data_IF_977866307208
#
_entry.id   IF_977866307208
#
_cell.length_a   1.000
_cell.length_b   1.000
_cell.length_c   1.000
_cell.angle_alpha   90.00
_cell.angle_beta   90.00
_cell.angle_gamma   90.00
#
_symmetry.space_group_name_H-M   'P 1'
#
loop_
_entity.id
_entity.type
_entity.pdbx_description
1 polymer ?
#
# COMPACT_ATOMS: atom_id res chain seq x y z
N UNK A 1 -23.29 -13.64 -48.65
CA UNK A 1 -21.81 -13.14 -48.48
C UNK A 1 -22.35 -12.40 -46.96
N UNK A 2 -21.81 -12.69 -45.81
CA UNK A 2 -21.93 -11.67 -44.62
C UNK A 2 -20.63 -10.86 -45.10
N UNK A 3 -20.57 -9.40 -45.53
CA UNK A 3 -19.81 -8.41 -45.24
C UNK A 3 -19.02 -8.11 -43.72
N UNK A 4 -18.53 -8.39 -43.20
CA UNK A 4 -17.86 -8.42 -42.04
C UNK A 4 -17.28 -6.84 -42.32
N UNK A 5 -17.40 -5.74 -41.74
CA UNK A 5 -17.42 -4.42 -41.53
C UNK A 5 -15.87 -4.34 -40.44
N UNK A 6 -14.85 -3.66 -40.14
CA UNK A 6 -13.91 -3.47 -39.29
C UNK A 6 -14.88 -2.47 -39.04
N UNK A 7 -15.47 -2.14 -37.55
CA UNK A 7 -15.89 -1.26 -36.77
C UNK A 7 -14.68 -0.23 -36.61
N UNK A 8 -13.65 0.05 -35.88
CA UNK A 8 -12.64 1.13 -35.67
C UNK A 8 -12.42 1.80 -37.21
N UNK A 9 -13.13 1.00 -38.28
CA UNK A 9 -12.88 2.30 -39.57
C UNK A 9 -14.36 2.70 -39.96
N UNK A 10 -15.57 2.62 -39.68
CA UNK A 10 -16.58 2.60 -39.41
C UNK A 10 -16.96 4.21 -38.35
N UNK A 11 -16.77 3.99 -37.21
CA UNK A 11 -17.25 4.75 -36.20
C UNK A 11 -15.91 5.86 -35.70
N UNK A 12 -16.86 6.26 -35.36
CA UNK A 12 -15.68 7.79 -35.18
C UNK A 12 -14.96 7.08 -33.92
N UNK A 13 -13.81 7.85 -33.73
CA UNK A 13 -12.72 7.55 -32.93
C UNK A 13 -13.54 7.65 -31.44
N UNK A 14 -14.44 8.42 -30.84
CA UNK A 14 -15.15 8.34 -29.51
C UNK A 14 -15.91 7.33 -29.10
N UNK A 15 -16.78 6.88 -30.24
CA UNK A 15 -17.04 5.98 -29.96
C UNK A 15 -16.46 4.50 -29.89
N UNK A 16 -15.42 4.45 -30.73
CA UNK A 16 -14.48 3.41 -30.83
C UNK A 16 -14.11 3.27 -29.05
N UNK A 17 -13.85 4.36 -28.66
CA UNK A 17 -13.16 4.71 -27.49
C UNK A 17 -14.11 3.74 -26.26
N UNK A 18 -15.39 4.42 -26.76
CA UNK A 18 -16.39 3.81 -25.35
C UNK A 18 -16.14 2.33 -25.48
N UNK A 19 -16.63 1.87 -26.90
CA UNK A 19 -16.73 -0.05 -26.66
C UNK A 19 -15.35 -0.11 -26.38
N UNK A 20 -13.99 0.37 -26.91
CA UNK A 20 -12.92 -0.75 -26.19
C UNK A 20 -12.83 -0.03 -25.14
N UNK A 21 -13.24 0.73 -24.12
CA UNK A 21 -13.34 0.81 -22.66
C UNK A 21 -14.15 0.25 -22.05
N UNK A 22 -15.10 -0.23 -22.67
CA UNK A 22 -15.80 -1.47 -22.20
C UNK A 22 -15.10 -2.83 -21.72
N UNK A 23 -14.10 -3.38 -22.35
CA UNK A 23 -12.69 -3.60 -22.09
C UNK A 23 -12.27 -4.23 -20.96
N UNK A 24 -12.76 -4.38 -19.85
CA UNK A 24 -11.82 -4.40 -18.37
C UNK A 24 -11.07 -5.44 -17.97
N UNK A 25 -10.52 -6.15 -18.79
CA UNK A 25 -9.43 -7.39 -19.14
C UNK A 25 -8.77 -6.42 -19.83
N UNK A 26 -7.05 -6.13 -19.17
CA UNK A 26 -5.94 -5.32 -20.12
C UNK A 26 -5.47 -6.65 -21.39
N UNK A 27 -5.81 -8.03 -20.58
CA UNK A 27 -5.43 -8.98 -21.63
C UNK A 27 -6.39 -9.20 -22.87
N UNK A 28 -7.64 -8.90 -22.90
CA UNK A 28 -8.72 -8.10 -24.38
C UNK A 28 -7.97 -7.15 -24.91
N UNK A 29 -7.75 -6.22 -24.22
CA UNK A 29 -7.01 -4.83 -24.90
C UNK A 29 -5.67 -5.61 -25.66
N UNK A 30 -4.81 -5.99 -24.95
CA UNK A 30 -3.63 -6.80 -25.79
C UNK A 30 -3.75 -7.49 -26.94
N UNK A 31 -4.95 -8.17 -26.55
CA UNK A 31 -6.02 -9.36 -27.86
C UNK A 31 -6.62 -8.47 -28.93
N UNK A 32 -6.74 -7.33 -28.52
CA UNK A 32 -7.36 -5.80 -29.40
C UNK A 32 -6.14 -5.37 -30.36
N UNK A 33 -4.92 -5.29 -29.58
CA UNK A 33 -3.89 -4.78 -29.86
C UNK A 33 -3.59 -5.74 -31.31
N UNK A 34 -3.55 -6.96 -31.24
CA UNK A 34 -3.18 -8.64 -31.88
C UNK A 34 -4.34 -8.62 -33.19
N UNK A 35 -4.97 -7.83 -33.42
CA UNK A 35 -5.99 -8.17 -34.45
C UNK A 35 -5.62 -7.66 -35.62
N UNK A 36 -4.91 -6.52 -35.86
CA UNK A 36 -4.06 -5.88 -37.29
C UNK A 36 -3.17 -4.99 -36.41
N UNK A 37 -2.48 -4.21 -37.41
CA UNK A 37 -1.56 -3.30 -37.48
C UNK A 37 -2.28 -1.79 -37.28
N UNK A 38 -2.94 -1.53 -38.16
CA UNK A 38 -4.18 -0.79 -37.23
C UNK A 38 -4.85 -0.47 -35.97
N UNK A 39 -5.57 -1.88 -35.17
CA UNK A 39 -5.78 -1.93 -33.86
C UNK A 39 -4.92 -1.55 -32.92
N UNK A 40 -3.48 -1.89 -33.53
CA UNK A 40 -2.32 -2.24 -32.65
C UNK A 40 -1.95 -0.63 -32.56
N UNK A 41 -2.06 0.58 -33.67
CA UNK A 41 -1.58 1.73 -33.50
C UNK A 41 -3.09 2.35 -32.81
N UNK A 42 -4.57 2.12 -32.90
CA UNK A 42 -5.35 3.02 -32.74
C UNK A 42 -5.15 2.27 -30.81
N UNK A 43 -5.23 1.64 -30.69
CA UNK A 43 -4.98 1.10 -28.87
C UNK A 43 -3.89 1.72 -28.06
N UNK A 44 -3.04 1.88 -28.45
CA UNK A 44 -1.37 2.53 -28.39
C UNK A 44 -1.42 3.78 -28.79
N UNK A 45 -2.00 4.75 -29.32
CA UNK A 45 -1.79 6.28 -29.86
C UNK A 45 -3.10 6.50 -28.87
N UNK A 46 -4.08 5.83 -28.41
CA UNK A 46 -5.40 6.75 -27.40
C UNK A 46 -4.83 6.16 -26.09
N UNK A 47 -3.89 5.02 -25.62
CA UNK A 47 -3.54 4.91 -24.20
C UNK A 47 -4.31 3.98 -23.89
N UNK A 48 -4.57 3.05 -24.08
CA UNK A 48 -6.55 2.46 -23.44
C UNK A 48 -5.78 1.61 -22.37
N UNK A 49 -4.58 1.09 -22.30
CA UNK A 49 -4.26 0.64 -20.86
C UNK A 49 -3.34 1.67 -19.78
N UNK A 50 -3.31 2.62 -19.87
CA UNK A 50 -3.23 3.86 -19.22
C UNK A 50 -4.33 4.35 -18.68
N UNK A 51 -5.04 4.51 -19.69
CA UNK A 51 -6.76 4.88 -19.00
C UNK A 51 -7.32 3.21 -18.46
N UNK A 52 -7.25 2.24 -18.92
CA UNK A 52 -7.64 1.11 -18.04
C UNK A 52 -6.99 1.26 -16.44
N UNK A 53 -5.73 1.35 -16.23
CA UNK A 53 -5.05 1.23 -15.07
C UNK A 53 -5.55 2.40 -14.35
N UNK A 54 -5.58 3.54 -14.75
CA UNK A 54 -6.12 4.81 -13.82
C UNK A 54 -7.62 4.86 -13.72
N UNK A 55 -8.54 3.96 -14.64
CA UNK A 55 -9.49 4.22 -13.38
C UNK A 55 -9.82 2.79 -12.87
N UNK A 56 -9.07 1.76 -12.93
CA UNK A 56 -8.76 0.39 -11.58
C UNK A 56 -8.50 1.20 -10.32
N UNK A 57 -6.81 1.51 -10.63
CA UNK A 57 -5.74 2.24 -9.45
C UNK A 57 -5.84 3.56 -10.05
N UNK A 58 -6.86 4.53 -9.13
CA UNK A 58 -6.27 5.98 -9.14
C UNK A 58 -5.16 6.59 -8.56
N UNK A 59 -4.64 6.03 -7.49
CA UNK A 59 -3.85 6.04 -6.52
C UNK A 59 -2.12 6.38 -8.06
N UNK A 60 -2.07 5.65 -8.89
CA UNK A 60 -0.95 5.70 -10.01
C UNK A 60 -1.26 7.19 -10.95
N UNK A 61 -2.08 8.31 -10.64
CA UNK A 61 -2.70 9.23 -11.32
C UNK A 61 -1.03 10.60 -10.97
N UNK A 62 -0.49 10.56 -9.96
CA UNK A 62 0.59 10.91 -9.69
C UNK A 62 1.79 11.00 -10.75
N UNK A 63 2.01 9.48 -11.54
CA UNK A 63 2.94 8.98 -12.12
C UNK A 63 3.29 10.08 -12.87
N UNK A 64 4.49 11.02 -13.05
CA UNK A 64 4.70 11.99 -14.19
C UNK A 64 5.44 11.27 -15.22
N UNK A 65 5.89 10.05 -14.69
CA UNK A 65 6.60 9.88 -16.69
C UNK A 65 7.05 8.44 -16.39
N UNK A 66 7.14 7.45 -17.55
CA UNK A 66 7.53 6.24 -17.52
C UNK A 66 8.89 5.68 -18.39
N UNK A 67 9.99 5.97 -17.33
CA UNK A 67 11.33 5.48 -18.12
C UNK A 67 11.55 4.09 -17.99
N UNK A 68 12.28 3.78 -19.00
CA UNK A 68 13.52 2.28 -18.65
C UNK A 68 14.63 2.66 -17.91
N UNK A 69 14.72 1.68 -17.21
CA UNK A 69 15.55 1.45 -16.34
C UNK A 69 16.84 0.66 -16.77
N UNK A 70 17.83 1.81 -17.46
CA UNK A 70 18.88 1.36 -18.53
C UNK A 70 20.40 0.84 -17.50
N UNK A 71 19.71 -0.55 -17.14
CA UNK A 71 20.88 -0.90 -15.78
C UNK A 71 22.48 -1.10 -16.31
N UNK A 72 22.61 -1.04 -18.00
CA UNK A 72 24.15 -1.44 -18.05
C UNK A 72 24.35 -1.25 -19.73
N UNK A 73 24.16 -0.37 -19.97
CA UNK A 73 24.22 0.38 -21.72
C UNK A 73 24.91 1.78 -21.59
N UNK A 74 25.70 2.50 -22.39
CA UNK A 74 25.79 3.15 -22.67
C UNK A 74 24.51 4.25 -23.72
N UNK A 75 24.71 5.53 -23.80
CA UNK A 75 23.16 5.86 -23.98
C UNK A 75 23.16 5.76 -25.26
N UNK A 76 23.23 4.65 -26.23
CA UNK A 76 22.40 4.64 -27.82
C UNK A 76 22.09 5.92 -28.23
N UNK A 77 21.66 6.28 -28.71
CA UNK A 77 20.81 7.48 -29.53
C UNK A 77 19.78 6.37 -29.72
N UNK A 78 19.09 6.58 -28.87
CA UNK A 78 17.75 6.56 -28.67
C UNK A 78 16.84 7.36 -29.42
N UNK A 79 16.02 7.49 -30.12
CA UNK A 79 15.38 8.59 -30.97
C UNK A 79 14.52 8.55 -29.65
N UNK A 80 14.17 9.87 -29.50
CA UNK A 80 13.37 10.57 -27.87
C UNK A 80 11.85 10.23 -28.15
N UNK A 81 11.57 10.32 -29.37
CA UNK A 81 10.20 10.34 -29.69
C UNK A 81 9.82 9.54 -30.38
N UNK A 82 10.25 8.16 -30.89
CA UNK A 82 9.51 7.51 -31.67
C UNK A 82 8.73 6.01 -31.02
N UNK A 83 8.76 5.78 -29.47
CA UNK A 83 8.09 4.82 -28.81
C UNK A 83 7.74 5.11 -27.55
N UNK A 84 7.07 6.28 -26.89
CA UNK A 84 6.93 6.61 -25.81
C UNK A 84 5.49 6.00 -25.19
N UNK A 85 4.36 6.06 -26.36
CA UNK A 85 3.52 5.57 -26.27
C UNK A 85 3.41 3.96 -26.29
N UNK A 86 4.06 3.35 -26.79
CA UNK A 86 4.66 1.81 -26.89
C UNK A 86 5.13 1.30 -25.58
N UNK A 87 5.88 1.99 -25.34
CA UNK A 87 6.35 2.26 -23.83
C UNK A 87 5.28 1.99 -22.84
N UNK A 88 4.66 3.44 -22.22
CA UNK A 88 3.81 3.27 -21.34
C UNK A 88 2.53 2.16 -21.76
N UNK A 89 2.09 1.86 -23.03
CA UNK A 89 1.36 0.78 -23.19
C UNK A 89 1.98 -0.26 -22.57
N UNK A 90 2.79 -0.89 -22.69
CA UNK A 90 3.62 -2.09 -22.45
C UNK A 90 4.00 -1.68 -20.55
N UNK A 91 4.15 -0.43 -20.59
CA UNK A 91 4.48 -0.85 -19.27
C UNK A 91 2.96 -0.56 -18.12
N UNK A 92 2.08 0.00 -18.61
CA UNK A 92 0.76 -0.01 -18.06
C UNK A 92 -0.08 -1.38 -17.55
N UNK A 93 0.18 -2.32 -19.37
CA UNK A 93 0.01 -3.18 -19.61
C UNK A 93 0.42 -4.45 -18.11
N UNK A 94 1.53 -4.31 -18.04
CA UNK A 94 2.01 -4.93 -17.01
C UNK A 94 2.01 -4.88 -15.61
N UNK A 95 2.01 -3.08 -15.08
CA UNK A 95 1.83 -3.27 -14.27
C UNK A 95 0.40 -3.81 -13.43
N UNK A 96 -0.59 -3.29 -14.71
CA UNK A 96 -2.03 -3.77 -14.54
C UNK A 96 -2.38 -5.24 -14.00
N UNK A 97 -1.46 -6.00 -15.17
CA UNK A 97 -1.58 -7.74 -14.90
C UNK A 97 -1.27 -7.98 -13.47
N UNK A 98 0.57 -7.19 -12.82
CA UNK A 98 1.20 -7.35 -11.58
C UNK A 98 0.06 -6.72 -10.65
N UNK A 99 -0.97 -5.97 -10.52
CA UNK A 99 -1.79 -6.13 -9.73
C UNK A 99 -2.77 -6.48 -10.22
N UNK A 100 -3.26 -7.78 -10.55
CA UNK A 100 -4.79 -8.56 -10.80
C UNK A 100 -4.29 -9.97 -10.63
N UNK A 101 -2.68 -10.15 -10.98
CA UNK A 101 -2.49 -11.69 -10.97
C UNK A 101 -1.60 -11.97 -9.79
N UNK A 102 -1.72 -11.29 -8.41
CA UNK A 102 -0.86 -11.18 -7.57
C UNK A 102 -1.45 -12.81 -6.36
N UNK A 103 -0.51 -13.56 -5.97
CA UNK A 103 -1.14 -14.84 -5.04
C UNK A 103 -1.16 -13.70 -3.76
N UNK A 104 -2.50 -14.22 -2.78
CA UNK A 104 -2.22 -13.54 -1.58
C UNK A 104 -1.35 -13.96 -0.40
N UNK A 105 -0.92 -12.99 -0.55
CA UNK A 105 0.52 -13.40 0.39
C UNK A 105 0.78 -11.97 1.20
N UNK A 106 1.47 -12.11 2.23
CA UNK A 106 2.07 -10.65 3.13
C UNK A 106 2.50 -9.66 2.68
N UNK A 107 2.31 -8.77 2.29
CA UNK A 107 3.60 -7.86 2.15
C UNK A 107 3.89 -6.69 2.57
N UNK A 108 3.78 -7.10 4.18
CA UNK A 108 4.29 -6.64 5.21
C UNK A 108 5.86 -7.13 5.64
N UNK A 109 6.53 -5.82 5.17
CA UNK A 109 8.32 -5.61 4.54
C UNK A 109 8.83 -5.80 6.33
N UNK A 110 9.61 -4.79 6.43
CA UNK A 110 10.16 -4.43 7.76
C UNK A 110 9.66 -3.03 8.42
N UNK A 111 9.55 -3.23 10.24
CA UNK A 111 9.15 -1.99 10.58
C UNK A 111 9.84 -0.73 10.99
N UNK A 112 9.71 0.57 10.68
CA UNK A 112 10.58 1.28 10.04
C UNK A 112 10.29 2.53 11.33
N UNK A 113 9.39 2.64 12.33
CA UNK A 113 9.13 3.83 13.02
C UNK A 113 7.91 3.36 13.92
N UNK A 114 7.99 4.31 15.66
CA UNK A 114 6.93 3.98 16.19
C UNK A 114 6.91 5.72 16.45
N UNK A 115 5.33 6.53 16.55
CA UNK A 115 5.51 7.76 16.86
C UNK A 115 5.66 7.98 18.70
N UNK A 116 5.92 6.56 19.42
CA UNK A 116 6.60 6.63 20.80
C UNK A 116 6.96 4.85 21.30
N UNK A 117 7.80 4.80 22.00
CA UNK A 117 7.92 3.37 22.70
C UNK A 117 7.83 3.50 23.90
N UNK A 118 7.74 2.64 25.00
CA UNK A 118 8.17 2.56 26.32
C UNK A 118 8.82 0.75 26.01
N UNK A 119 9.63 1.68 27.43
CA UNK A 119 10.69 0.30 27.41
C UNK A 119 11.51 0.03 26.59
N UNK A 120 12.33 0.86 26.11
CA UNK A 120 12.83 0.93 24.74
C UNK A 120 14.22 -0.26 25.08
N UNK A 121 14.96 -0.88 24.46
CA UNK A 121 14.28 -1.90 23.22
C UNK A 121 13.11 -2.64 23.47
N UNK A 122 13.31 -3.29 24.30
CA UNK A 122 12.39 -4.36 24.97
C UNK A 122 10.84 -4.15 24.52
N UNK A 123 9.94 -3.63 24.52
CA UNK A 123 8.94 -2.82 23.74
C UNK A 123 8.68 -2.29 22.67
N UNK A 124 9.80 -2.22 21.90
CA UNK A 124 9.59 -1.77 20.44
C UNK A 124 8.78 -2.50 19.32
N UNK A 125 8.86 -1.56 17.94
CA UNK A 125 8.33 -2.01 16.87
C UNK A 125 8.79 -2.95 16.41
N UNK A 126 9.78 -3.48 16.95
CA UNK A 126 10.54 -4.86 16.02
C UNK A 126 9.77 -6.44 16.23
N UNK A 127 9.31 -6.07 17.41
CA UNK A 127 8.39 -6.98 17.99
C UNK A 127 7.10 -7.63 17.63
N UNK A 128 6.08 -6.16 16.63
CA UNK A 128 4.94 -6.73 15.97
C UNK A 128 4.80 -7.56 14.75
N UNK A 129 6.58 -7.87 14.31
CA UNK A 129 6.62 -8.82 13.01
C UNK A 129 6.54 -10.17 13.29
N UNK A 130 7.06 -10.77 14.38
CA UNK A 130 7.92 -12.31 14.30
C UNK A 130 6.56 -13.44 14.96
N UNK A 131 6.43 -13.71 14.13
CA UNK A 131 5.15 -14.91 13.97
C UNK A 131 6.02 -16.38 14.25
N UNK A 132 7.37 -16.31 14.23
CA UNK A 132 7.97 -17.86 14.36
C UNK A 132 8.24 -18.39 15.92
N UNK A 133 7.92 -17.80 16.58
CA UNK A 133 8.28 -17.91 17.82
C UNK A 133 7.22 -16.82 19.08
N UNK A 134 6.08 -17.40 19.20
CA UNK A 134 5.09 -16.97 20.53
C UNK A 134 5.98 -17.23 21.52
N UNK A 135 6.81 -15.78 21.62
CA UNK A 135 7.17 -15.46 23.00
C UNK A 135 6.49 -14.66 23.35
N UNK A 136 6.11 -14.78 24.70
CA UNK A 136 4.77 -13.94 25.49
C UNK A 136 5.26 -12.85 25.59
N UNK A 137 6.38 -12.14 25.39
CA UNK A 137 6.87 -11.44 26.24
C UNK A 137 7.24 -9.99 25.05
N UNK A 138 6.97 -10.70 23.48
CA UNK A 138 7.43 -9.71 22.67
C UNK A 138 6.35 -8.88 21.90
N UNK A 139 6.03 -7.97 22.09
CA UNK A 139 4.95 -6.61 21.85
C UNK A 139 5.60 -5.42 21.57
N UNK A 140 4.90 -4.60 20.92
CA UNK A 140 5.01 -2.92 21.03
C UNK A 140 4.02 -2.58 22.20
N UNK A 141 4.34 -1.07 22.44
CA UNK A 141 4.12 -0.31 23.22
C UNK A 141 4.47 1.13 23.48
N UNK A 142 3.49 1.76 23.45
CA UNK A 142 3.39 3.25 23.32
C UNK A 142 3.63 3.59 24.69
N UNK A 143 4.21 4.67 24.88
CA UNK A 143 4.25 5.78 26.35
C UNK A 143 3.15 5.84 26.49
N UNK A 144 2.98 6.16 28.21
CA UNK A 144 2.08 6.36 28.49
C UNK A 144 1.44 7.96 28.43
N UNK A 145 0.24 8.03 28.26
CA UNK A 145 -0.37 9.37 27.85
C UNK A 145 -1.55 9.98 29.38
N UNK A 146 -1.69 11.22 29.78
CA UNK A 146 -3.14 10.78 30.15
C UNK A 146 -4.32 11.10 29.58
N UNK A 147 -4.36 11.95 28.51
CA UNK A 147 -5.27 12.58 27.45
C UNK A 147 -5.57 10.83 26.43
N UNK A 148 -6.50 10.04 26.71
CA UNK A 148 -6.68 9.09 25.62
C UNK A 148 -7.08 9.24 24.35
N UNK A 149 -7.41 10.85 23.65
CA UNK A 149 -7.31 11.00 22.47
C UNK A 149 -6.05 11.24 21.57
N UNK A 150 -4.78 11.01 22.37
CA UNK A 150 -3.58 11.43 21.81
C UNK A 150 -3.21 9.83 21.09
N UNK A 151 -3.33 9.77 19.25
CA UNK A 151 -2.97 8.96 18.39
C UNK A 151 -1.47 8.23 18.74
N UNK A 152 -1.37 7.24 18.51
CA UNK A 152 -0.19 6.22 18.14
C UNK A 152 0.12 6.14 16.69
N UNK A 153 1.13 6.08 16.07
CA UNK A 153 1.59 5.66 14.79
C UNK A 153 2.56 4.37 14.83
N UNK A 154 2.37 3.73 14.20
CA UNK A 154 3.34 2.69 13.58
C UNK A 154 3.69 3.16 12.13
N UNK A 155 4.93 2.89 11.86
CA UNK A 155 5.74 2.80 10.19
C UNK A 155 6.13 1.35 9.50
N UNK A 156 5.75 1.16 8.64
CA UNK A 156 6.08 -0.07 8.32
C UNK A 156 6.44 0.23 6.29
N UNK A 157 7.56 -1.00 6.30
CA UNK A 157 8.18 -1.04 4.87
C UNK A 157 7.21 -1.65 4.21
N UNK A 158 6.88 -2.28 3.36
CA UNK A 158 6.34 -3.41 2.51
C UNK A 158 7.30 -3.67 2.04
N UNK A 159 7.19 -5.22 1.23
CA UNK A 159 7.80 -6.00 0.21
C UNK A 159 7.59 -5.55 -1.08
N UNK A 160 8.07 -4.24 -1.29
CA UNK A 160 7.98 -3.91 -2.37
C UNK A 160 8.22 -2.43 -2.58
N UNK A 161 8.24 -1.35 -3.47
CA UNK A 161 7.54 0.23 -3.57
C UNK A 161 6.15 0.27 -4.11
N UNK A 162 5.87 -1.02 -4.50
CA UNK A 162 4.29 -1.14 -5.24
C UNK A 162 3.38 -2.26 -4.31
N UNK A 163 2.74 -1.95 -4.00
CA UNK A 163 2.09 -3.15 -3.34
C UNK A 163 0.28 -2.66 -3.60
N UNK A 164 0.05 -4.48 -3.32
CA UNK A 164 -1.78 -4.14 -3.92
C UNK A 164 -2.29 -4.59 -2.11
N UNK A 165 -3.02 -3.71 -1.18
CA UNK A 165 -3.46 -3.08 -0.11
C UNK A 165 -4.83 -3.95 0.22
N UNK A 166 -5.46 -5.63 0.36
CA UNK A 166 -6.84 -5.45 1.00
C UNK A 166 -7.10 -5.78 1.89
N UNK A 167 -6.33 -5.55 2.76
CA UNK A 167 -6.90 -6.35 4.21
C UNK A 167 -5.63 -5.65 4.56
N UNK A 168 -5.50 -5.93 6.39
CA UNK A 168 -4.53 -5.40 7.14
C UNK A 168 -5.09 -6.13 8.70
N UNK A 169 -4.26 -6.98 9.28
CA UNK A 169 -3.98 -7.83 10.65
C UNK A 169 -3.86 -7.16 11.38
N UNK A 170 -4.17 -7.09 12.85
CA UNK A 170 -3.92 -6.55 14.14
C UNK A 170 -4.47 -7.49 15.25
N UNK A 171 -3.14 -7.57 16.39
CA UNK A 171 -3.77 -7.85 17.41
C UNK A 171 -3.40 -7.52 18.14
N UNK A 172 -4.39 -6.81 19.03
CA UNK A 172 -3.59 -6.10 20.31
C UNK A 172 -3.28 -7.27 21.48
N UNK A 173 -2.58 -6.56 22.43
CA UNK A 173 -1.83 -6.83 23.53
C UNK A 173 -2.83 -7.43 25.07
N UNK A 174 -2.81 -8.17 24.67
CA UNK A 174 -3.13 -8.50 26.96
C UNK A 174 -1.72 -9.01 27.68
N UNK A 175 -1.97 -7.85 28.56
CA UNK A 175 -1.03 -8.24 30.10
C UNK A 175 -1.43 -9.11 30.94
N UNK A 176 -1.50 -10.80 30.23
CA UNK A 176 -1.85 -11.65 31.05
C UNK A 176 -1.18 -11.86 32.54
N UNK A 177 -0.21 -11.07 32.73
CA UNK A 177 0.69 -10.84 34.13
C UNK A 177 0.20 -9.63 35.08
N UNK A 178 -0.88 -8.38 34.42
CA UNK A 178 -1.11 -7.83 35.17
C UNK A 178 -2.91 -8.27 35.83
N UNK A 179 -2.87 -7.55 37.15
CA UNK A 179 -4.56 -7.62 37.43
C UNK A 179 -5.34 -7.63 36.66
N UNK A 180 -6.33 -8.58 36.31
CA UNK A 180 -7.64 -8.48 35.45
C UNK A 180 -7.46 -8.35 34.30
N UNK A 181 -5.87 -9.11 33.53
CA UNK A 181 -5.68 -8.83 32.82
C UNK A 181 -6.03 -8.10 31.56
N UNK A 182 -5.26 -6.93 31.33
CA UNK A 182 -5.90 -5.90 30.67
C UNK A 182 -5.59 -6.21 28.87
N UNK A 183 -6.49 -5.51 28.50
CA UNK A 183 -6.13 -5.28 26.67
C UNK A 183 -5.66 -3.52 26.75
N UNK A 184 -4.67 -3.51 26.21
CA UNK A 184 -4.00 -2.21 25.81
C UNK A 184 -4.19 -2.33 24.42
N UNK A 185 -5.65 -1.80 24.19
CA UNK A 185 -5.69 -1.62 22.39
C UNK A 185 -6.36 0.03 22.53
N UNK A 186 -6.43 0.10 21.22
CA UNK A 186 -6.99 1.33 20.82
C UNK A 186 -9.03 1.46 20.35
N UNK A 187 -9.30 2.35 20.38
CA UNK A 187 -11.25 2.10 19.91
C UNK A 187 -11.03 2.24 18.40
N UNK A 188 -10.32 2.87 17.41
CA UNK A 188 -10.42 3.06 16.19
C UNK A 188 -8.78 2.76 16.14
N UNK A 189 -8.90 2.01 14.68
CA UNK A 189 -7.58 2.81 13.73
C UNK A 189 -7.83 3.14 12.34
N UNK A 190 -6.80 3.72 12.22
CA UNK A 190 -6.87 4.26 10.51
C UNK A 190 -5.41 3.96 9.99
N UNK A 191 -5.33 3.56 8.53
CA UNK A 191 -4.41 3.23 7.26
C UNK A 191 -4.12 4.15 6.60
N UNK A 192 -2.89 4.96 6.70
CA UNK A 192 -2.13 5.23 5.39
C UNK A 192 -0.92 4.85 4.58
N UNK A 193 -1.09 4.58 3.88
CA UNK A 193 -0.24 4.46 2.37
C UNK A 193 0.44 5.50 2.04
N UNK A 194 1.49 5.58 1.61
CA UNK A 194 2.84 6.39 0.99
C UNK A 194 3.89 6.11 0.54
N UNK A 195 4.64 7.36 0.43
CA UNK A 195 6.17 7.24 0.48
C UNK A 195 7.46 8.17 1.06
N UNK A 196 8.18 8.10 1.43
CA UNK A 196 9.46 9.08 1.51
C UNK A 196 9.50 10.99 1.15
N UNK A 197 9.45 11.56 1.72
CA UNK A 197 9.39 12.93 1.26
C UNK A 197 11.08 12.98 0.38
N UNK A 198 11.90 11.95 1.12
CA UNK A 198 13.10 11.74 0.68
C UNK A 198 13.70 10.66 0.86
N UNK A 199 14.20 9.66 -0.23
CA UNK A 199 14.62 8.50 -0.38
C UNK A 199 16.01 8.34 0.97
N UNK A 200 16.89 9.35 0.41
CA UNK A 200 17.73 10.01 1.42
C UNK A 200 17.53 9.79 3.03
N UNK A 201 16.36 9.98 3.35
CA UNK A 201 16.42 10.09 4.72
C UNK A 201 15.75 8.86 5.34
N UNK A 202 15.00 7.85 4.43
CA UNK A 202 14.67 6.35 4.68
C UNK A 202 16.00 5.37 4.50
N UNK A 203 17.23 5.70 5.34
CA UNK A 203 18.22 4.63 5.08
C UNK A 203 18.17 3.82 5.98
N UNK A 204 19.47 2.77 6.69
CA UNK A 204 19.43 1.67 7.53
C UNK A 204 19.41 2.47 8.86
N UNK A 205 19.92 3.54 8.78
CA UNK A 205 20.30 4.35 9.99
C UNK A 205 18.80 5.14 10.31
N UNK A 206 18.06 5.41 10.11
CA UNK A 206 16.87 5.64 10.12
C UNK A 206 15.94 4.48 11.24
N UNK A 207 15.99 3.21 9.94
CA UNK A 207 15.27 2.40 10.69
C UNK A 207 16.37 1.96 11.88
N UNK A 208 17.46 1.72 11.97
CA UNK A 208 18.15 1.37 13.39
C UNK A 208 17.60 2.68 14.67
N UNK A 209 17.23 4.08 14.22
CA UNK A 209 17.09 5.31 14.99
C UNK A 209 15.82 4.91 16.11
N UNK A 210 14.94 4.38 15.29
CA UNK A 210 13.51 4.15 15.76
C UNK A 210 13.10 5.82 16.23
N UNK A 211 13.29 6.83 15.97
CA UNK A 211 12.58 7.87 15.84
C UNK A 211 11.51 8.11 15.35
N UNK A 212 10.60 9.07 15.63
CA UNK A 212 9.05 9.68 15.33
C UNK A 212 9.33 9.88 13.84
N UNK A 213 8.80 9.62 12.51
CA UNK A 213 9.11 10.46 11.53
C UNK A 213 7.94 10.36 10.61
N UNK A 214 6.19 11.06 11.45
CA UNK A 214 5.17 11.21 11.08
C UNK A 214 5.36 12.21 9.57
N UNK A 215 6.32 13.24 9.86
CA UNK A 215 6.74 14.71 9.19
C UNK A 215 7.61 14.08 8.15
N UNK A 216 8.12 12.85 8.02
CA UNK A 216 9.29 12.25 6.81
C UNK A 216 8.06 11.56 5.75
N UNK A 217 7.34 11.27 5.76
CA UNK A 217 6.26 10.88 4.81
C UNK A 217 4.93 11.54 3.83
N UNK A 218 5.21 11.19 2.78
CA UNK A 218 3.84 11.91 2.18
C UNK A 218 2.68 10.96 1.93
N UNK A 219 1.49 10.92 2.80
CA UNK A 219 0.57 9.87 2.60
C UNK A 219 -0.28 10.06 1.35
N UNK A 220 -0.72 9.31 0.41
CA UNK A 220 -1.49 9.60 -0.64
C UNK A 220 -2.31 9.06 -0.89
N UNK A 221 -2.78 7.99 0.21
CA UNK A 221 -4.26 7.56 0.63
C UNK A 221 -4.60 7.66 2.15
N UNK A 222 -5.76 7.44 2.44
CA UNK A 222 -5.88 7.76 3.92
C UNK A 222 -7.08 6.48 3.80
N UNK A 223 -7.45 5.47 4.80
CA UNK A 223 -8.50 4.67 4.60
C UNK A 223 -9.87 5.76 5.92
N UNK A 224 -11.02 5.43 5.78
CA UNK A 224 -11.86 6.00 6.75
C UNK A 224 -11.46 4.88 8.23
N UNK A 225 -11.80 5.31 9.90
CA UNK A 225 -11.70 4.44 10.81
C UNK A 225 -12.24 3.52 11.16
N UNK A 226 -11.70 2.47 11.50
CA UNK A 226 -12.20 1.11 11.96
C UNK A 226 -12.59 0.73 13.10
N UNK A 227 -13.34 0.55 13.66
CA UNK A 227 -13.35 0.06 15.37
C UNK A 227 -13.05 -1.36 15.21
N UNK A 228 -12.00 -0.85 16.25
CA UNK A 228 -11.26 -2.08 17.12
C UNK A 228 -11.88 -3.04 18.48
N UNK A 229 -11.74 -4.39 18.01
CA UNK A 229 -12.57 -5.00 19.35
C UNK A 229 -11.27 -5.28 20.64
N UNK A 230 -12.32 -4.98 21.91
CA UNK A 230 -11.21 -5.17 22.89
C UNK A 230 -10.64 -6.48 23.79
N UNK A 231 -10.39 -7.09 22.34
CA UNK A 231 -9.95 -8.34 22.48
C UNK A 231 -8.45 -8.94 21.98
N UNK A 232 -7.63 -9.95 22.68
CA UNK A 232 -6.96 -10.14 22.11
C UNK A 232 -6.25 -11.08 21.52
N UNK A 233 -7.35 -10.80 19.82
CA UNK A 233 -7.24 -11.85 18.96
C UNK A 233 -6.75 -11.62 17.58
N UNK A 234 -6.23 -11.54 16.38
CA UNK A 234 -6.16 -11.33 15.18
C UNK A 234 -7.62 -10.86 14.78
N UNK A 235 -7.71 -9.81 14.64
CA UNK A 235 -8.45 -8.83 13.69
C UNK A 235 -8.47 -8.17 12.42
N UNK A 236 -8.91 -8.45 11.41
CA UNK A 236 -8.42 -8.38 10.36
C UNK A 236 -9.28 -7.04 9.45
N UNK A 237 -8.48 -5.97 9.39
CA UNK A 237 -9.24 -4.79 8.70
C UNK A 237 -9.31 -4.99 6.85
N UNK A 238 -10.00 -5.43 6.68
CA UNK A 238 -10.67 -5.35 4.94
C UNK A 238 -10.69 -3.72 4.51
N UNK A 239 -9.92 -3.61 3.70
CA UNK A 239 -10.16 -2.49 2.98
C UNK A 239 -11.40 -2.21 2.02
N UNK A 240 -12.32 -1.23 1.48
CA UNK A 240 -13.63 -1.19 0.63
C UNK A 240 -13.31 -1.69 -0.47
N UNK A 241 -12.19 -1.15 -0.92
CA UNK A 241 -11.32 -1.55 -2.22
C UNK A 241 -10.00 -1.82 -2.43
N UNK A 242 -9.51 -3.52 -3.16
CA UNK A 242 -7.75 -2.86 -3.26
C UNK A 242 -7.21 -1.38 -3.30
N UNK A 243 -6.25 -1.17 -2.70
CA UNK A 243 -5.49 -0.34 -2.75
C UNK A 243 -3.86 -0.60 -2.93
N UNK A 244 -3.82 0.46 -4.44
CA UNK A 244 -2.27 0.54 -4.59
C UNK A 244 -1.56 1.58 -3.59
N UNK A 245 -0.44 0.67 -2.97
CA UNK A 245 0.35 1.62 -1.96
C UNK A 245 1.79 1.95 -3.09
N UNK A 246 1.76 3.15 -3.68
CA UNK A 246 2.79 4.04 -4.55
C UNK A 246 3.89 4.59 -3.11
N UNK A 247 4.50 3.63 -3.05
CA UNK A 247 6.47 4.04 -2.12
C UNK A 247 6.47 2.98 -1.44
N UNK A 248 5.40 1.83 -0.84
CA UNK A 248 5.81 1.06 -0.17
C UNK A 248 5.78 1.45 1.33
N UNK A 249 5.16 2.16 1.74
CA UNK A 249 5.49 2.43 3.01
C UNK A 249 3.81 2.51 3.56
N UNK A 250 3.33 1.70 4.76
CA UNK A 250 2.28 1.73 5.41
C UNK A 250 2.25 2.17 7.18
N UNK A 251 1.49 3.21 7.42
CA UNK A 251 1.30 4.00 8.97
C UNK A 251 -0.18 3.28 9.17
N UNK A 252 -0.36 2.60 10.06
CA UNK A 252 -1.28 2.30 11.49
C UNK A 252 -1.56 3.12 12.50
N UNK A 253 -2.78 4.11 12.25
CA UNK A 253 -3.02 5.05 13.21
C UNK A 253 -4.01 4.57 14.11
N UNK A 254 -3.27 4.64 15.72
CA UNK A 254 -3.89 3.95 16.69
C UNK A 254 -5.17 5.28 17.62
N UNK A 255 -6.19 5.06 17.62
CA UNK A 255 -7.24 6.27 17.78
C UNK A 255 -7.61 5.83 19.10
N UNK A 256 -7.66 6.76 20.04
CA UNK A 256 -8.85 6.65 21.31
C UNK A 256 -8.21 5.75 22.39
N UNK A 257 -7.16 5.81 22.83
CA UNK A 257 -6.44 4.84 23.88
C UNK A 257 -7.70 4.44 24.68
N UNK A 258 -7.50 3.21 25.24
CA UNK A 258 -9.27 2.51 26.22
C UNK A 258 -8.74 2.31 27.61
N UNK A 259 -7.48 1.41 27.87
CA UNK A 259 -6.90 1.09 28.87
C UNK A 259 -5.84 1.99 30.09
N UNK A 260 -6.00 2.10 30.65
CA UNK A 260 -5.26 2.74 31.99
C UNK A 260 -4.39 1.44 32.21
N UNK A 261 -3.04 1.58 32.73
CA UNK A 261 -2.00 0.89 33.33
C UNK A 261 -2.16 1.25 34.93
N UNK A 262 -2.02 0.10 35.98
CA UNK A 262 -2.48 0.65 37.25
C UNK A 262 -1.56 1.18 37.56
N UNK A 263 0.17 1.32 37.62
CA UNK A 263 1.25 1.48 38.28
C UNK A 263 1.45 3.06 37.96
N UNK A 264 0.86 3.91 37.27
CA UNK A 264 1.23 5.32 36.56
C UNK A 264 -0.35 5.69 36.23
N UNK A 265 -1.68 5.14 36.49
CA UNK A 265 -2.59 5.50 35.68
C UNK A 265 -3.04 6.58 34.53
N UNK A 266 -2.15 5.82 33.42
CA UNK A 266 -1.77 6.61 32.41
C UNK A 266 -2.39 5.73 31.21
N UNK A 267 -2.98 6.06 30.17
CA UNK A 267 -3.33 5.52 29.09
C UNK A 267 -2.28 4.94 28.10
N UNK A 268 -2.08 3.28 27.74
CA UNK A 268 -1.41 2.67 26.97
C UNK A 268 -1.77 2.20 25.81
N UNK A 269 -1.42 1.87 24.71
CA UNK A 269 -1.47 1.05 23.81
C UNK A 269 -0.49 -0.27 23.34
N UNK A 270 -0.77 -1.39 23.11
CA UNK A 270 0.03 -1.96 23.10
C UNK A 270 -0.22 -2.91 21.49
N UNK A 271 0.79 -3.68 20.64
CA UNK A 271 0.80 -4.67 19.67
C UNK A 271 1.82 -5.57 19.81
N UNK A 272 0.55 -7.11 19.72
CA UNK A 272 1.47 -7.74 19.62
C UNK A 272 1.87 -8.15 18.19
N UNK A 273 0.69 -8.39 17.15
CA UNK A 273 0.75 -8.83 15.94
C UNK A 273 0.28 -7.82 14.73
N UNK A 274 1.37 -7.75 13.78
CA UNK A 274 0.36 -6.76 12.55
C UNK A 274 1.46 -7.83 11.47
N UNK A 275 0.01 -7.69 10.26
CA UNK A 275 0.56 -8.74 9.35
C UNK A 275 -0.39 -7.98 8.23
#
# INVERSE_FOLDING_TARGET
MKTHIDFLRLLEVDVVLKILMCLHDPADIIRASAVSQYWRKFVISNGLCKQLCLRVFPQITSIAYVAEATYNSEPASVDPHNNTFEREHKTYASLFWACTSFQLDSCLGYPASASSTNNYPEESIINTMNLTQKCLDRYWSSKGHDDPEVPQTLIYYLDGTICVITEIDITPFQALLEVGNPIYSARFVRFRMGHPKSQKDIGLNFIKAQECADDKFVWTYTSETFPMVQESRLQNFTLPEPILCVGGFLQVEFLGRVQRKLSDGKYYICIWILG
#
